data_IF_695711126861
#
_entry.id   IF_695711126861
#
_cell.length_a   1.000
_cell.length_b   1.000
_cell.length_c   1.000
_cell.angle_alpha   90.00
_cell.angle_beta   90.00
_cell.angle_gamma   90.00
#
_symmetry.space_group_name_H-M   'P 1'
#
loop_
_entity.id
_entity.type
_entity.pdbx_description
1 polymer ?
#
# COMPACT_ATOMS: atom_id res chain seq x y z
N UNK A 1 -3.78 32.86 -3.36
CA UNK A 1 -2.62 32.42 -2.56
C UNK A 1 -2.55 30.81 -2.57
N UNK A 2 -3.69 30.34 -2.24
CA UNK A 2 -3.75 29.14 -1.39
C UNK A 2 -3.30 27.95 -2.54
N UNK A 3 -3.84 28.23 -3.80
CA UNK A 3 -3.50 26.91 -4.83
C UNK A 3 -1.66 27.00 -4.88
N UNK A 4 -1.06 28.10 -4.91
CA UNK A 4 0.35 27.36 -4.46
C UNK A 4 1.18 26.92 -3.66
N UNK A 5 1.09 27.14 -2.58
CA UNK A 5 0.92 26.13 -0.99
C UNK A 5 0.29 24.56 -1.47
N UNK A 6 -0.89 24.14 -1.93
CA UNK A 6 -1.15 23.30 -2.05
C UNK A 6 -0.55 22.32 -2.67
N UNK A 7 -0.01 22.97 -4.45
CA UNK A 7 0.89 22.50 -5.15
C UNK A 7 2.14 22.10 -4.73
N UNK A 8 2.64 22.93 -3.38
CA UNK A 8 3.99 22.20 -3.57
C UNK A 8 3.62 20.98 -2.37
N UNK A 9 2.87 21.22 -1.55
CA UNK A 9 2.44 20.03 -0.82
C UNK A 9 2.45 18.90 -1.46
N UNK A 10 1.62 18.30 -2.17
CA UNK A 10 1.59 17.37 -3.25
C UNK A 10 2.65 16.92 -3.74
N UNK A 11 3.50 17.60 -3.79
CA UNK A 11 5.09 17.38 -4.27
C UNK A 11 5.92 16.47 -3.22
N UNK A 12 5.46 17.02 -1.94
CA UNK A 12 5.72 16.22 -0.92
C UNK A 12 5.47 15.40 0.07
N UNK A 13 4.17 15.24 -0.70
CA UNK A 13 3.64 13.41 0.47
C UNK A 13 4.13 12.17 -0.77
N UNK A 14 5.09 11.57 -0.69
CA UNK A 14 5.40 10.47 -1.56
C UNK A 14 4.88 9.20 -1.10
N UNK A 15 4.60 8.83 -2.02
CA UNK A 15 3.12 7.30 -1.89
C UNK A 15 4.26 6.83 -1.14
N UNK A 16 3.65 5.79 -0.25
CA UNK A 16 4.04 4.92 0.51
C UNK A 16 4.14 3.21 -0.03
N UNK A 17 5.42 2.62 -0.54
CA UNK A 17 5.18 1.63 -1.12
C UNK A 17 4.95 0.32 -0.19
N UNK A 18 3.84 -0.25 -1.29
CA UNK A 18 3.10 -1.67 -0.85
C UNK A 18 3.22 -2.48 -1.07
N UNK A 19 4.20 -3.54 -0.96
CA UNK A 19 4.71 -5.18 -2.16
C UNK A 19 3.91 -6.06 -1.79
N UNK A 20 3.76 -6.45 -3.31
CA UNK A 20 2.46 -7.51 -3.67
C UNK A 20 3.48 -8.61 -3.94
N UNK A 21 2.96 -9.39 -3.92
CA UNK A 21 3.64 -11.01 -3.97
C UNK A 21 2.65 -11.87 -4.15
N UNK A 22 2.65 -13.00 -5.23
CA UNK A 22 1.77 -13.57 -5.68
C UNK A 22 2.39 -15.43 -5.05
N UNK A 23 1.87 -15.70 -4.43
CA UNK A 23 2.42 -17.39 -4.18
C UNK A 23 1.44 -18.26 -3.80
N UNK A 24 1.26 -19.59 -3.59
CA UNK A 24 0.87 -20.33 -3.40
C UNK A 24 -1.38 -20.33 -3.49
N UNK A 25 -1.12 -19.98 -4.46
CA UNK A 25 -2.45 -19.21 -5.00
C UNK A 25 -3.01 -18.13 -4.00
N UNK A 26 -2.58 -17.09 -3.22
CA UNK A 26 -3.12 -15.99 -2.65
C UNK A 26 -2.11 -14.96 -2.98
N UNK A 27 -2.33 -13.64 -2.88
CA UNK A 27 -1.59 -11.98 -2.76
C UNK A 27 -1.61 -12.01 -1.40
N UNK A 28 -0.24 -11.33 -1.10
CA UNK A 28 0.22 -10.98 0.06
C UNK A 28 0.78 -9.54 -0.05
N UNK A 29 0.01 -8.35 0.59
CA UNK A 29 0.27 -7.09 0.55
C UNK A 29 1.68 -7.22 1.87
N UNK A 30 2.27 -6.61 1.56
CA UNK A 30 3.57 -6.12 2.62
C UNK A 30 3.79 -4.59 2.74
N UNK A 31 3.86 -3.55 3.98
CA UNK A 31 4.24 -2.33 4.19
C UNK A 31 4.52 -2.19 4.97
N UNK A 32 6.07 -1.60 4.68
CA UNK A 32 7.06 -1.85 6.01
C UNK A 32 6.79 -0.55 6.90
N UNK A 33 6.15 0.89 6.49
CA UNK A 33 6.23 2.27 6.47
C UNK A 33 4.70 2.19 7.58
N UNK A 34 3.93 1.11 6.94
CA UNK A 34 2.54 0.99 7.88
C UNK A 34 2.80 -0.18 9.04
N UNK A 35 3.99 -1.37 9.58
CA UNK A 35 3.89 -2.48 9.98
C UNK A 35 2.98 -3.00 9.56
N UNK A 36 2.15 -3.30 8.67
CA UNK A 36 1.34 -4.20 7.99
C UNK A 36 1.46 -5.13 6.69
N UNK A 37 1.10 -6.15 6.79
CA UNK A 37 0.87 -7.77 6.36
C UNK A 37 -0.56 -8.03 6.30
N UNK A 38 -1.03 -8.10 5.04
CA UNK A 38 -2.22 -9.00 4.77
C UNK A 38 -2.55 -10.36 3.58
N UNK A 39 -3.46 -10.74 3.28
CA UNK A 39 -3.45 -11.77 2.45
C UNK A 39 -4.89 -11.90 1.77
N UNK A 40 -4.86 -12.31 0.47
CA UNK A 40 -6.54 -12.25 0.08
C UNK A 40 -6.11 -13.20 -1.52
N UNK A 41 -7.15 -13.88 -1.85
CA UNK A 41 -7.37 -14.57 -3.05
C UNK A 41 -7.41 -13.74 -3.94
N UNK A 42 -7.82 -12.14 -4.22
CA UNK A 42 -7.46 -11.70 -5.42
C UNK A 42 -7.02 -10.30 -5.20
N UNK A 43 -6.09 -9.63 -6.21
CA UNK A 43 -5.70 -8.26 -6.51
C UNK A 43 -6.44 -7.45 -5.46
N UNK A 44 -8.14 -7.38 -6.16
CA UNK A 44 -8.89 -6.06 -5.64
C UNK A 44 -9.07 -6.62 -4.25
N UNK A 45 -9.51 -7.45 -3.76
CA UNK A 45 -9.66 -7.95 -2.12
C UNK A 45 -8.47 -7.40 -1.42
N UNK A 46 -7.34 -8.10 -1.93
CA UNK A 46 -6.48 -7.19 -1.26
C UNK A 46 -6.11 -5.94 -1.13
N UNK A 47 -6.92 -5.09 -2.27
CA UNK A 47 -5.98 -3.59 -1.86
C UNK A 47 -7.49 -2.87 -0.91
N UNK A 48 -8.45 -3.36 -0.68
CA UNK A 48 -9.53 -3.15 -0.19
C UNK A 48 -9.32 -3.35 1.29
N UNK A 49 -8.43 -4.55 1.70
CA UNK A 49 -8.11 -5.07 3.12
C UNK A 49 -7.30 -4.04 3.41
N UNK A 50 -5.90 -4.03 2.65
CA UNK A 50 -5.17 -2.46 2.86
C UNK A 50 -5.60 -1.20 3.40
N UNK A 51 -6.47 -0.92 2.34
CA UNK A 51 -7.41 0.15 2.32
C UNK A 51 -7.82 0.60 3.97
N UNK A 52 -8.72 -0.59 4.83
CA UNK A 52 -9.70 -1.10 5.83
C UNK A 52 -8.56 -0.78 6.46
N UNK A 53 -7.15 -1.55 6.82
CA UNK A 53 -6.42 -1.55 7.91
C UNK A 53 -5.40 -0.08 7.90
N UNK A 54 -5.52 0.43 7.01
CA UNK A 54 -4.29 1.75 6.82
C UNK A 54 -4.62 2.70 8.23
N UNK A 55 -5.64 2.66 8.32
CA UNK A 55 -6.25 4.16 9.54
C UNK A 55 -6.08 3.67 11.49
N UNK A 56 -6.19 2.05 10.83
CA UNK A 56 -5.82 1.21 12.08
C UNK A 56 -4.49 1.06 12.50
N UNK A 57 -3.69 0.58 11.45
CA UNK A 57 -2.15 0.81 11.73
C UNK A 57 -1.33 1.79 11.71
N UNK A 58 -2.02 3.01 11.60
CA UNK A 58 -1.39 4.48 11.54
C UNK A 58 -1.65 4.68 13.34
N UNK A 59 -2.88 4.49 13.73
CA UNK A 59 -3.24 4.72 15.31
C UNK A 59 -2.66 3.59 16.18
N UNK A 60 -2.39 2.43 15.94
CA UNK A 60 -2.02 1.56 16.19
C UNK A 60 -0.31 2.07 16.50
N UNK A 61 0.65 1.89 15.42
CA UNK A 61 1.87 2.07 15.53
C UNK A 61 2.38 3.60 15.93
N UNK A 62 0.91 4.68 16.02
CA UNK A 62 1.27 6.34 16.79
C UNK A 62 2.56 6.85 15.25
N UNK A 63 1.77 6.38 13.94
CA UNK A 63 2.49 6.94 12.91
C UNK A 63 1.79 8.54 13.09
N UNK A 64 3.29 9.43 12.53
CA UNK A 64 2.85 11.05 12.30
C UNK A 64 2.70 11.35 10.93
N UNK A 65 1.18 10.25 10.10
CA UNK A 65 0.62 10.55 9.03
C UNK A 65 -0.64 10.47 9.31
N UNK A 66 -1.53 11.40 8.65
CA UNK A 66 -2.47 12.22 8.49
C UNK A 66 -3.43 10.90 7.65
N UNK A 67 -4.22 10.15 7.95
CA UNK A 67 -4.79 8.95 7.26
C UNK A 67 -5.44 9.40 5.96
N UNK A 68 -6.09 10.75 6.32
CA UNK A 68 -6.53 11.54 4.96
C UNK A 68 -6.29 11.83 4.02
N UNK A 69 -4.92 12.27 3.92
CA UNK A 69 -3.64 12.00 2.91
C UNK A 69 -3.21 10.92 2.21
N UNK A 70 -3.46 9.81 3.13
CA UNK A 70 -2.71 8.57 2.67
C UNK A 70 -2.37 8.33 1.29
N UNK A 71 -1.47 8.59 0.45
CA UNK A 71 -1.46 7.30 -0.63
C UNK A 71 -0.12 6.37 -0.54
N UNK A 72 -0.93 5.14 -0.80
CA UNK A 72 -0.33 3.94 -1.29
C UNK A 72 0.46 4.12 -2.76
N UNK A 73 0.91 3.15 -2.64
CA UNK A 73 2.00 2.60 -4.33
C UNK A 73 2.11 1.29 -4.21
N UNK A 74 1.47 0.65 -4.54
CA UNK A 74 1.08 -1.09 -5.18
C UNK A 74 2.29 -1.24 -6.06
N UNK A 75 3.37 -2.32 -5.56
CA UNK A 75 4.72 -2.44 -6.25
C UNK A 75 4.41 -3.95 -6.39
N UNK A 76 3.98 -4.69 -7.47
CA UNK A 76 3.66 -5.84 -7.96
C UNK A 76 5.23 -6.48 -8.85
N UNK A 77 6.19 -7.10 -8.28
CA UNK A 77 6.95 -7.72 -9.31
C UNK A 77 6.47 -8.93 -9.43
N UNK A 78 6.63 -9.25 -11.28
CA UNK A 78 6.64 -10.85 -11.42
C UNK A 78 8.12 -11.06 -12.66
N UNK A 79 8.25 -12.00 -12.15
CA UNK A 79 9.19 -12.81 -12.75
C UNK A 79 8.58 -13.51 -14.09
N UNK A 80 9.26 -14.05 -15.28
CA UNK A 80 8.69 -13.96 -16.38
C UNK A 80 8.90 -15.52 -16.21
N UNK A 81 9.79 -16.34 -15.14
CA UNK A 81 9.45 -17.36 -14.95
C UNK A 81 8.51 -18.09 -13.89
N UNK A 82 7.77 -17.22 -12.91
CA UNK A 82 6.88 -17.28 -11.92
C UNK A 82 5.33 -17.73 -13.16
N UNK A 83 5.10 -17.28 -14.17
CA UNK A 83 4.11 -17.62 -15.05
C UNK A 83 4.13 -18.65 -15.89
N UNK A 84 5.02 -20.23 -15.37
CA UNK A 84 5.18 -20.91 -15.98
C UNK A 84 5.00 -22.25 -15.01
N UNK A 85 4.87 -21.70 -13.79
CA UNK A 85 4.01 -22.56 -12.46
C UNK A 85 2.16 -22.96 -12.57
N UNK A 86 1.54 -22.14 -13.38
CA UNK A 86 0.50 -22.31 -13.08
C UNK A 86 0.08 -23.26 -14.69
#
# INVERSE_FOLDING_TARGET
>A
MLASVKNRLDRHNPAIPVEISFGDGMYTAECDALSLVTEAKTFEELTELVWELVPDMIEVNELEIDPDSVRLRFEMAQSAGQLKAN
#
